data_IF_254512975917
#
_entry.id   IF_254512975917
#
_cell.length_a   1.000
_cell.length_b   1.000
_cell.length_c   1.000
_cell.angle_alpha   90.00
_cell.angle_beta   90.00
_cell.angle_gamma   90.00
#
_symmetry.space_group_name_H-M   'P 1'
#
loop_
_entity.id
_entity.type
_entity.pdbx_description
1 polymer ?
#
# COMPACT_ATOMS: atom_id res chain seq x y z
N UNK A 1 34.35 67.77 -16.27
CA UNK A 1 33.78 66.96 -15.82
C UNK A 1 35.26 66.03 -15.34
N UNK A 2 35.56 66.88 -14.12
CA UNK A 2 37.02 65.68 -13.44
C UNK A 2 36.11 64.38 -12.84
N UNK A 3 36.73 63.88 -11.89
CA UNK A 3 37.81 62.72 -12.29
C UNK A 3 37.67 61.67 -12.31
N UNK A 4 38.69 60.20 -12.18
CA UNK A 4 39.24 60.01 -10.80
C UNK A 4 40.76 58.84 -11.61
N UNK A 5 41.92 59.64 -10.99
CA UNK A 5 42.93 59.60 -9.90
C UNK A 5 43.42 58.22 -9.64
N UNK A 6 44.55 58.54 -9.60
CA UNK A 6 45.83 57.50 -9.33
C UNK A 6 46.85 58.07 -9.11
N UNK A 7 47.66 58.54 -8.03
CA UNK A 7 48.96 59.29 -7.48
C UNK A 7 50.31 58.82 -7.72
N UNK A 8 51.42 59.37 -7.42
CA UNK A 8 52.55 59.84 -8.38
C UNK A 8 53.67 58.87 -7.13
N UNK A 9 54.39 58.13 -8.16
CA UNK A 9 55.70 57.15 -7.20
C UNK A 9 56.58 58.14 -7.47
N UNK A 10 57.18 58.26 -5.84
CA UNK A 10 58.01 59.38 -5.28
C UNK A 10 59.71 59.04 -5.97
N UNK A 11 60.75 59.60 -6.31
CA UNK A 11 61.80 59.76 -6.43
C UNK A 11 62.63 60.14 -5.17
N UNK A 12 64.03 58.81 -4.86
CA UNK A 12 64.94 59.50 -3.46
C UNK A 12 65.67 60.41 -3.91
N UNK A 13 65.85 61.55 -2.45
CA UNK A 13 66.77 62.52 -2.51
C UNK A 13 67.75 62.98 -3.06
N UNK A 14 68.29 63.65 -3.26
CA UNK A 14 69.90 63.87 -3.40
C UNK A 14 71.16 63.86 -2.31
N UNK A 15 69.87 63.20 -0.95
CA UNK A 15 70.63 63.08 0.14
C UNK A 15 71.45 61.89 0.28
N UNK A 16 70.68 60.75 -0.62
CA UNK A 16 71.06 59.34 -0.53
C UNK A 16 72.25 59.40 -1.32
N UNK A 17 72.92 59.74 -2.12
CA UNK A 17 73.87 59.63 -3.32
C UNK A 17 75.33 60.08 -2.89
N UNK A 18 75.77 60.35 -1.19
CA UNK A 18 76.79 60.86 -0.95
C UNK A 18 77.44 60.52 0.06
N UNK A 19 76.89 59.43 0.92
CA UNK A 19 77.79 58.53 2.11
C UNK A 19 78.24 57.37 1.24
N UNK A 20 78.44 56.80 0.13
CA UNK A 20 78.80 55.65 -0.07
C UNK A 20 80.55 55.85 -1.00
N UNK A 21 80.95 57.19 -0.66
CA UNK A 21 82.57 57.09 -1.75
C UNK A 21 82.98 57.55 -0.03
N UNK A 22 83.71 56.27 -0.11
CA UNK A 22 85.40 56.18 0.99
C UNK A 22 85.83 55.00 0.91
N UNK A 23 86.62 54.66 -0.10
CA UNK A 23 87.88 54.12 0.17
C UNK A 23 88.62 52.76 -0.85
N UNK A 24 88.93 53.91 -1.97
CA UNK A 24 90.05 52.91 -3.39
C UNK A 24 91.59 52.67 -2.26
N UNK A 25 92.13 51.82 -2.39
CA UNK A 25 92.96 51.11 -1.58
C UNK A 25 94.00 50.84 -2.98
N UNK A 26 94.46 50.87 -3.93
CA UNK A 26 95.25 50.32 -4.80
C UNK A 26 96.44 49.31 -4.66
N UNK A 27 96.41 48.18 -5.17
CA UNK A 27 97.32 47.40 -4.95
C UNK A 27 97.24 46.14 -6.41
N UNK A 28 98.14 46.24 -7.73
CA UNK A 28 99.24 45.13 -8.04
C UNK A 28 98.41 44.09 -9.10
N UNK A 29 98.53 44.06 -10.63
CA UNK A 29 98.01 43.20 -11.38
C UNK A 29 98.47 42.20 -10.93
N UNK A 30 97.90 41.01 -11.65
CA UNK A 30 98.44 39.62 -11.83
C UNK A 30 98.20 39.44 -13.31
N UNK A 31 99.59 39.05 -14.14
CA UNK A 31 99.76 38.58 -15.33
C UNK A 31 98.60 37.59 -16.11
N UNK A 32 98.33 38.34 -17.30
CA UNK A 32 97.76 37.56 -18.22
C UNK A 32 98.48 36.37 -18.85
N UNK A 33 98.07 35.05 -17.93
CA UNK A 33 98.03 33.56 -18.74
C UNK A 33 97.32 33.43 -19.54
N UNK A 34 97.50 32.95 -20.72
CA UNK A 34 97.16 32.62 -21.97
C UNK A 34 96.44 31.37 -21.53
N UNK A 35 95.36 31.08 -21.91
CA UNK A 35 94.56 29.88 -21.93
C UNK A 35 95.13 28.89 -22.99
N UNK A 36 95.07 27.57 -22.74
CA UNK A 36 95.47 26.77 -23.47
C UNK A 36 94.37 26.64 -24.89
N UNK A 37 94.68 26.82 -26.05
CA UNK A 37 93.28 26.49 -27.16
C UNK A 37 93.52 25.27 -27.38
N UNK A 38 92.99 24.39 -26.77
CA UNK A 38 91.75 22.66 -26.82
C UNK A 38 92.12 22.81 -28.57
N UNK A 39 92.59 22.16 -29.25
CA UNK A 39 92.23 21.56 -30.39
C UNK A 39 90.90 21.03 -31.08
N UNK A 40 90.73 21.12 -32.00
CA UNK A 40 89.23 20.16 -33.05
C UNK A 40 89.34 18.79 -32.60
N UNK A 41 89.77 18.29 -31.98
CA UNK A 41 89.42 16.68 -31.74
C UNK A 41 88.92 16.49 -30.14
N UNK A 42 89.09 17.32 -29.42
CA UNK A 42 88.53 17.22 -27.93
C UNK A 42 86.87 17.75 -28.00
N UNK A 43 86.71 19.00 -29.09
CA UNK A 43 85.63 19.42 -29.35
C UNK A 43 84.45 18.16 -29.61
N UNK A 44 84.80 17.67 -30.69
CA UNK A 44 84.24 16.34 -31.13
C UNK A 44 83.46 15.04 -29.93
N UNK A 45 84.82 15.08 -29.60
CA UNK A 45 84.94 13.78 -28.08
C UNK A 45 83.65 14.40 -27.01
N UNK A 46 83.74 15.66 -26.87
CA UNK A 46 82.76 15.99 -25.71
C UNK A 46 81.29 16.46 -26.16
N UNK A 47 81.21 16.63 -27.31
CA UNK A 47 79.92 16.62 -28.14
C UNK A 47 78.97 14.96 -28.15
N UNK A 48 80.11 13.80 -28.35
CA UNK A 48 79.44 12.79 -29.00
C UNK A 48 78.97 12.26 -27.58
N UNK A 49 79.60 12.51 -25.94
CA UNK A 49 79.49 12.30 -24.72
C UNK A 49 78.20 13.02 -24.02
N UNK A 50 78.26 14.33 -24.61
CA UNK A 50 77.22 15.10 -23.78
C UNK A 50 75.83 14.42 -24.62
N UNK A 51 75.83 14.26 -26.01
CA UNK A 51 74.47 13.39 -26.77
C UNK A 51 73.85 12.22 -26.09
N UNK A 52 75.42 11.31 -25.57
CA UNK A 52 75.31 10.40 -25.58
C UNK A 52 74.30 10.18 -23.89
N UNK A 53 74.97 10.81 -23.15
CA UNK A 53 74.66 11.11 -21.42
C UNK A 53 72.81 11.78 -21.65
N UNK A 54 72.74 12.49 -22.62
CA UNK A 54 71.26 13.17 -23.14
C UNK A 54 70.43 11.96 -23.65
N UNK A 55 70.37 11.41 -24.47
CA UNK A 55 69.89 10.25 -24.65
C UNK A 55 69.61 9.47 -23.65
N UNK A 56 70.67 8.73 -23.32
CA UNK A 56 70.58 7.86 -22.04
C UNK A 56 69.11 8.43 -20.45
N UNK A 57 69.20 10.12 -20.67
CA UNK A 57 68.33 10.54 -19.69
C UNK A 57 67.33 10.56 -20.09
N UNK A 58 67.05 11.12 -21.64
CA UNK A 58 66.01 10.29 -22.30
C UNK A 58 64.95 9.63 -22.19
N UNK A 59 66.04 8.55 -22.60
CA UNK A 59 65.23 7.05 -22.44
C UNK A 59 65.22 6.26 -20.84
N UNK A 60 65.91 6.87 -19.85
CA UNK A 60 65.40 7.15 -18.23
C UNK A 60 64.05 7.47 -17.72
N UNK A 61 64.14 8.81 -18.69
CA UNK A 61 62.98 9.77 -18.11
C UNK A 61 61.67 8.97 -18.76
N UNK A 62 61.95 8.52 -20.14
CA UNK A 62 60.48 8.05 -20.86
C UNK A 62 60.60 6.84 -20.29
N UNK A 63 60.96 5.73 -19.50
CA UNK A 63 60.88 4.50 -19.57
C UNK A 63 60.30 4.41 -17.55
N UNK A 64 60.96 5.51 -16.74
CA UNK A 64 60.18 5.66 -15.83
C UNK A 64 58.80 6.30 -16.17
N UNK A 65 58.46 7.38 -17.09
CA UNK A 65 56.86 7.68 -17.40
C UNK A 65 55.79 6.07 -17.88
N UNK A 66 56.88 5.55 -18.56
CA UNK A 66 55.72 4.28 -19.07
C UNK A 66 56.05 3.22 -17.58
N UNK A 67 56.64 3.10 -16.90
CA UNK A 67 56.51 2.07 -15.41
C UNK A 67 55.65 3.38 -14.49
N UNK A 68 55.44 4.44 -14.43
CA UNK A 68 54.93 5.07 -13.72
C UNK A 68 53.16 4.83 -14.42
N UNK A 69 52.75 4.49 -15.67
CA UNK A 69 51.90 4.58 -16.65
C UNK A 69 51.46 2.95 -15.97
N UNK A 70 51.98 2.41 -16.62
CA UNK A 70 52.04 1.32 -16.13
C UNK A 70 51.50 0.39 -14.68
N UNK A 71 52.34 0.96 -13.66
CA UNK A 71 52.06 1.53 -12.09
C UNK A 71 50.23 1.65 -12.28
N UNK A 72 50.35 3.11 -12.55
CA UNK A 72 48.94 3.11 -12.56
C UNK A 72 47.61 3.08 -13.23
N UNK A 73 48.01 2.26 -14.10
CA UNK A 73 47.35 1.21 -14.71
C UNK A 73 47.03 -0.33 -14.01
N UNK A 74 47.87 -0.85 -13.37
CA UNK A 74 47.84 -2.22 -12.83
C UNK A 74 46.77 -1.32 -11.28
N UNK A 75 47.16 -0.62 -11.04
CA UNK A 75 46.26 0.08 -9.19
C UNK A 75 44.95 0.62 -10.06
N UNK A 76 44.71 0.87 -11.20
CA UNK A 76 43.11 1.29 -11.24
C UNK A 76 42.07 0.10 -11.87
N UNK A 77 42.88 -0.93 -12.61
CA UNK A 77 42.84 -2.40 -13.00
C UNK A 77 42.36 -3.36 -11.51
N UNK A 78 43.80 -3.01 -10.46
CA UNK A 78 43.30 -3.64 -9.71
C UNK A 78 42.37 -3.39 -8.38
N UNK A 79 41.96 -1.62 -8.53
CA UNK A 79 41.05 -1.33 -7.71
C UNK A 79 39.75 -1.73 -7.95
N UNK A 80 39.27 -2.34 -8.62
CA UNK A 80 37.67 -2.96 -8.90
C UNK A 80 36.77 -2.04 -9.64
N UNK A 81 37.52 -0.59 -9.93
CA UNK A 81 36.91 0.18 -10.81
C UNK A 81 36.13 -0.30 -12.03
N UNK A 82 36.42 -1.31 -12.71
CA UNK A 82 35.69 -1.99 -14.07
C UNK A 82 35.11 -3.15 -13.81
N UNK A 83 35.22 -3.59 -12.29
CA UNK A 83 34.54 -4.43 -11.84
C UNK A 83 32.88 -4.66 -12.17
N UNK A 84 32.92 -5.45 -12.92
CA UNK A 84 31.08 -5.43 -13.31
C UNK A 84 30.36 -5.74 -11.56
N UNK A 85 29.53 -4.89 -11.65
CA UNK A 85 28.67 -5.12 -9.99
C UNK A 85 28.08 -6.37 -10.32
N UNK A 86 28.27 -7.04 -8.98
CA UNK A 86 28.01 -8.74 -8.94
C UNK A 86 26.45 -8.62 -9.19
N UNK A 87 25.73 -9.45 -10.40
CA UNK A 87 24.58 -9.49 -10.48
C UNK A 87 24.03 -10.97 -10.45
N UNK A 88 23.25 -11.29 -9.76
CA UNK A 88 21.77 -12.21 -10.23
C UNK A 88 21.66 -12.84 -11.62
N UNK A 89 21.83 -14.14 -12.30
CA UNK A 89 21.19 -14.18 -13.44
C UNK A 89 20.00 -13.98 -13.80
N UNK A 90 19.22 -13.92 -12.67
CA UNK A 90 17.95 -14.35 -12.45
C UNK A 90 17.09 -15.50 -12.98
N UNK A 91 15.79 -15.53 -12.80
CA UNK A 91 14.52 -14.45 -12.60
C UNK A 91 14.42 -14.41 -11.08
N UNK A 92 15.15 -14.92 -10.58
CA UNK A 92 15.22 -15.18 -8.88
C UNK A 92 13.91 -16.39 -8.38
N UNK A 93 14.35 -17.34 -6.96
CA UNK A 93 13.77 -18.27 -6.86
C UNK A 93 12.85 -18.62 -5.89
N UNK A 94 13.01 -17.75 -4.33
CA UNK A 94 11.99 -17.74 -3.12
C UNK A 94 11.74 -16.34 -2.88
N UNK A 95 10.03 -16.70 -2.98
CA UNK A 95 9.33 -15.23 -2.68
C UNK A 95 9.58 -14.68 -1.29
N UNK A 96 9.73 -13.30 -1.33
CA UNK A 96 9.84 -12.66 -0.26
C UNK A 96 9.52 -11.16 -0.14
N UNK A 97 8.61 -10.87 0.92
CA UNK A 97 7.83 -9.54 0.99
C UNK A 97 9.06 -8.16 1.44
N UNK A 98 9.11 -7.29 0.70
CA UNK A 98 9.78 -6.29 0.61
C UNK A 98 9.23 -4.70 0.63
N UNK A 99 9.12 -3.79 1.91
CA UNK A 99 8.80 -2.63 1.73
C UNK A 99 9.76 -1.43 0.99
N UNK A 100 9.38 -0.78 0.50
CA UNK A 100 9.86 0.10 -0.27
C UNK A 100 9.09 1.92 0.03
N UNK A 101 9.71 2.38 1.26
CA UNK A 101 9.40 3.83 2.17
C UNK A 101 9.48 5.06 0.71
N UNK A 102 8.23 5.66 1.15
CA UNK A 102 8.13 7.05 -0.12
C UNK A 102 9.98 7.87 0.36
N UNK A 103 9.76 8.19 -1.02
CA UNK A 103 10.61 9.11 -1.34
C UNK A 103 12.05 8.43 -1.58
N UNK A 104 12.17 6.95 -1.50
CA UNK A 104 13.37 6.44 -1.77
C UNK A 104 13.80 6.80 -3.31
N UNK A 105 15.19 7.04 -3.40
CA UNK A 105 15.99 6.52 -4.62
C UNK A 105 15.98 5.27 -5.44
N UNK A 106 16.71 5.60 -6.43
CA UNK A 106 16.76 4.01 -7.18
C UNK A 106 18.21 3.51 -5.94
N UNK A 107 18.99 4.24 -5.58
CA UNK A 107 20.08 3.80 -5.20
C UNK A 107 19.28 3.38 -3.73
N UNK A 108 18.50 3.77 -2.79
CA UNK A 108 17.87 3.77 -1.81
C UNK A 108 17.21 2.05 -1.56
N UNK A 109 16.57 1.93 -2.85
CA UNK A 109 15.80 1.15 -3.42
C UNK A 109 17.02 -0.33 -3.67
N UNK A 110 17.98 -0.41 -4.05
CA UNK A 110 18.36 -1.10 -4.69
C UNK A 110 19.54 -1.64 -2.91
N UNK A 111 20.00 -0.73 -2.12
CA UNK A 111 20.19 -0.95 -0.81
C UNK A 111 19.62 -2.06 -0.02
N UNK A 112 17.95 -1.57 -0.16
CA UNK A 112 17.56 -2.24 0.66
C UNK A 112 16.52 -3.91 -0.08
N UNK A 113 17.03 -3.85 -1.51
CA UNK A 113 16.68 -5.01 -1.99
C UNK A 113 17.47 -6.00 -1.88
N UNK A 114 19.37 -5.37 -1.69
CA UNK A 114 20.44 -6.24 -1.62
C UNK A 114 20.34 -7.17 0.11
N UNK A 115 19.94 -5.85 0.85
CA UNK A 115 20.02 -6.27 2.63
C UNK A 115 18.70 -7.59 2.70
N UNK A 116 17.94 -7.61 1.68
CA UNK A 116 17.11 -8.48 1.59
C UNK A 116 17.18 -9.73 1.08
N UNK A 117 18.17 -9.58 0.31
CA UNK A 117 19.22 -10.63 -0.61
C UNK A 117 17.92 -10.97 -2.30
N UNK A 118 17.22 -9.86 -2.57
CA UNK A 118 16.50 -9.92 -3.65
C UNK A 118 17.80 -9.59 -4.49
N UNK A 119 18.38 -9.08 -4.77
CA UNK A 119 19.31 -8.65 -5.93
C UNK A 119 21.19 -8.59 -5.18
N UNK A 120 21.60 -8.84 -5.79
CA UNK A 120 22.79 -9.14 -5.60
C UNK A 120 23.71 -8.15 -4.81
N UNK A 121 23.19 -6.99 -5.96
CA UNK A 121 24.72 -5.65 -5.14
C UNK A 121 23.47 -4.72 -5.54
N UNK A 122 23.21 -3.43 -4.89
CA UNK A 122 22.58 -2.45 -4.83
C UNK A 122 23.27 -1.36 -6.26
N UNK A 123 24.58 -1.52 -6.31
CA UNK A 123 25.26 -0.70 -7.61
C UNK A 123 24.59 -1.25 -8.89
N UNK A 124 24.12 -3.28 -8.99
CA UNK A 124 23.62 -4.03 -10.15
C UNK A 124 22.03 -3.24 -10.40
N UNK A 125 21.17 -2.97 -9.22
CA UNK A 125 19.93 -2.51 -9.41
C UNK A 125 19.99 -1.20 -9.54
N UNK A 126 20.81 -0.18 -9.25
CA UNK A 126 20.92 1.42 -9.44
C UNK A 126 21.21 1.00 -10.81
N UNK A 127 22.04 0.50 -11.86
CA UNK A 127 22.63 0.70 -13.12
C UNK A 127 21.33 0.19 -13.91
N UNK A 128 20.18 -0.72 -13.29
CA UNK A 128 19.47 -0.95 -14.08
C UNK A 128 18.01 -0.08 -14.32
N UNK A 129 17.99 0.46 -12.77
CA UNK A 129 17.13 1.55 -12.55
C UNK A 129 17.27 2.37 -13.77
N UNK A 130 18.46 3.03 -13.50
CA UNK A 130 18.85 4.47 -13.94
C UNK A 130 18.59 3.89 -15.89
N UNK A 131 18.98 2.62 -16.64
CA UNK A 131 18.83 2.20 -17.79
C UNK A 131 17.22 1.91 -17.92
N UNK A 132 16.27 1.95 -17.20
CA UNK A 132 14.58 1.83 -17.23
C UNK A 132 14.22 3.06 -17.25
N UNK A 133 13.35 3.64 -18.31
CA UNK A 133 12.80 4.76 -18.65
C UNK A 133 11.62 4.74 -17.23
N UNK A 134 10.89 3.71 -17.63
CA UNK A 134 9.75 3.87 -15.83
C UNK A 134 10.50 3.72 -15.05
N UNK A 135 11.86 3.33 -14.47
CA UNK A 135 11.61 3.08 -12.97
C UNK A 135 11.20 4.04 -12.20
N UNK A 136 11.23 5.69 -12.76
CA UNK A 136 10.99 6.91 -11.85
C UNK A 136 9.23 6.32 -11.44
N UNK A 137 8.78 5.48 -12.02
CA UNK A 137 7.30 5.38 -11.91
C UNK A 137 6.82 4.15 -10.84
N UNK A 138 8.08 3.59 -10.55
CA UNK A 138 7.75 2.49 -9.22
C UNK A 138 7.57 3.49 -7.86
N UNK A 139 6.50 2.89 -7.72
CA UNK A 139 5.42 3.28 -6.44
C UNK A 139 6.47 2.90 -5.06
N UNK A 140 5.93 4.06 -3.82
CA UNK A 140 6.09 3.32 -2.68
C UNK A 140 5.04 2.19 -1.94
N UNK A 141 5.61 1.47 -1.49
CA UNK A 141 5.19 0.28 -0.79
C UNK A 141 5.33 -1.14 -1.00
N UNK A 142 4.47 -2.12 -0.05
CA UNK A 142 5.57 -3.61 -0.05
C UNK A 142 5.09 -4.02 -1.19
N UNK A 143 6.17 -4.88 -2.09
CA UNK A 143 6.24 -5.83 -2.74
C UNK A 143 6.73 -7.09 -2.97
N UNK A 144 5.88 -8.00 -3.24
CA UNK A 144 5.89 -9.63 -3.47
C UNK A 144 7.13 -9.93 -4.53
N UNK A 145 8.20 -9.73 -4.08
CA UNK A 145 9.83 -10.37 -4.87
C UNK A 145 10.33 -11.69 -5.21
N UNK A 146 11.18 -11.85 -5.30
CA UNK A 146 11.92 -13.40 -5.13
C UNK A 146 13.32 -12.93 -4.83
N UNK A 147 13.80 -13.66 -4.07
CA UNK A 147 15.77 -14.06 -3.57
C UNK A 147 16.12 -14.07 -4.97
N UNK A 148 16.97 -13.82 -5.13
CA UNK A 148 17.94 -13.67 -6.22
C UNK A 148 17.60 -13.27 -7.59
N UNK A 149 16.48 -12.45 -7.67
CA UNK A 149 16.90 -11.68 -8.76
C UNK A 149 17.96 -10.69 -9.82
N UNK A 150 17.72 -10.59 -10.88
CA UNK A 150 18.83 -9.75 -11.12
C UNK A 150 18.16 -8.10 -11.06
N UNK A 151 18.93 -7.73 -11.33
CA UNK A 151 18.69 -6.16 -10.99
C UNK A 151 17.77 -5.43 -11.75
N UNK A 152 17.83 -5.90 -13.16
CA UNK A 152 17.20 -5.80 -14.62
C UNK A 152 15.74 -6.41 -13.56
N UNK A 153 15.52 -7.40 -13.61
CA UNK A 153 14.24 -8.52 -13.30
C UNK A 153 13.91 -7.93 -11.80
N UNK A 154 14.71 -6.99 -11.10
CA UNK A 154 13.72 -7.04 -9.59
C UNK A 154 12.91 -5.26 -10.22
N UNK A 155 13.76 -4.67 -11.02
CA UNK A 155 13.36 -2.80 -11.50
C UNK A 155 11.83 -3.65 -12.31
N UNK A 156 11.79 -4.39 -13.02
CA UNK A 156 10.87 -5.04 -13.87
C UNK A 156 9.28 -5.20 -12.94
N UNK A 157 9.80 -6.39 -12.05
CA UNK A 157 8.85 -6.79 -10.82
C UNK A 157 8.26 -5.70 -10.23
N UNK A 158 9.61 -5.02 -9.45
CA UNK A 158 8.87 -3.02 -8.76
C UNK A 158 7.71 -2.31 -9.64
N UNK A 159 8.11 -2.25 -10.87
CA UNK A 159 7.22 -1.81 -12.30
C UNK A 159 5.98 -2.55 -12.44
N UNK A 160 5.81 -4.12 -11.86
CA UNK A 160 4.76 -4.82 -12.57
C UNK A 160 3.59 -4.45 -10.94
N UNK A 161 2.25 -4.29 -11.38
CA UNK A 161 1.32 -3.84 -10.38
C UNK A 161 1.45 -5.11 -10.06
N UNK A 162 1.49 -6.67 -10.30
CA UNK A 162 0.92 -7.76 -10.39
C UNK A 162 1.87 -7.80 -8.74
N UNK A 163 2.99 -7.09 -8.69
CA UNK A 163 4.18 -7.70 -7.91
C UNK A 163 3.48 -6.92 -6.56
N UNK A 164 3.09 -5.68 -6.56
CA UNK A 164 2.69 -4.88 -5.59
C UNK A 164 1.82 -5.84 -4.49
N UNK A 165 2.16 -6.44 -3.14
CA UNK A 165 1.78 -6.78 -1.98
C UNK A 165 0.51 -5.61 -1.63
N UNK A 166 -0.67 -6.02 -2.43
CA UNK A 166 -1.68 -5.69 -1.79
C UNK A 166 -1.79 -6.21 -0.71
N UNK A 167 -2.26 -5.67 0.38
CA UNK A 167 -2.94 -5.95 1.69
C UNK A 167 -4.57 -6.18 1.31
N UNK A 168 -5.24 -7.38 1.42
CA UNK A 168 -6.47 -7.23 1.08
C UNK A 168 -7.22 -7.39 2.65
N UNK A 169 -8.47 -6.26 2.68
CA UNK A 169 -9.26 -6.97 3.46
C UNK A 169 -10.84 -6.74 3.27
N UNK A 170 -11.13 -8.21 3.66
CA UNK A 170 -12.53 -8.53 3.02
C UNK A 170 -13.22 -8.02 4.24
N UNK A 171 -14.57 -7.81 3.93
CA UNK A 171 -16.10 -7.00 4.53
C UNK A 171 -16.34 -8.13 4.32
N UNK A 172 -16.77 -9.21 4.79
CA UNK A 172 -17.90 -10.41 4.46
C UNK A 172 -19.73 -9.55 4.72
N UNK A 173 -20.65 -10.50 3.78
CA UNK A 173 -21.78 -10.04 3.66
C UNK A 173 -22.38 -10.37 5.16
N UNK A 174 -23.51 -9.29 5.49
CA UNK A 174 -23.75 -9.41 6.76
C UNK A 174 -23.39 -9.06 8.02
N UNK A 175 -21.81 -8.84 7.77
CA UNK A 175 -21.23 -8.09 8.71
C UNK A 175 -21.94 -6.41 9.23
N UNK A 176 -21.61 -6.25 10.55
CA UNK A 176 -22.48 -4.62 11.63
C UNK A 176 -21.21 -4.02 11.05
N UNK A 177 -21.42 -2.87 10.95
CA UNK A 177 -20.53 -1.45 10.56
C UNK A 177 -19.23 -2.25 12.53
N UNK A 178 -19.80 -2.99 13.58
CA UNK A 178 -18.71 -2.88 14.85
C UNK A 178 -17.70 -3.73 14.27
N UNK A 179 -18.22 -5.12 13.13
CA UNK A 179 -17.21 -6.55 13.00
C UNK A 179 -16.46 -5.84 11.43
N UNK A 180 -17.02 -4.42 10.71
CA UNK A 180 -16.10 -4.20 9.39
C UNK A 180 -15.21 -3.44 10.58
N UNK A 181 -15.68 -2.11 11.55
CA UNK A 181 -14.20 -2.00 12.31
C UNK A 181 -13.10 -2.60 13.17
N UNK A 182 -14.03 -3.58 13.36
CA UNK A 182 -13.01 -4.56 14.27
C UNK A 182 -11.66 -5.05 12.74
N UNK A 183 -12.77 -5.35 12.31
CA UNK A 183 -11.79 -6.09 10.88
C UNK A 183 -10.78 -4.86 10.07
N UNK A 184 -11.31 -3.94 10.67
CA UNK A 184 -10.09 -2.98 9.76
C UNK A 184 -9.28 -2.51 10.76
N UNK A 185 -9.25 -2.64 12.11
CA UNK A 185 -8.80 -2.56 13.10
C UNK A 185 -7.04 -3.12 13.05
N UNK A 186 -7.31 -4.73 12.43
CA UNK A 186 -6.36 -5.61 12.43
C UNK A 186 -6.03 -5.73 11.13
N UNK A 187 -5.93 -4.73 10.01
CA UNK A 187 -5.34 -4.50 9.32
C UNK A 187 -4.01 -4.02 9.56
N UNK A 188 -2.66 -4.47 9.49
CA UNK A 188 -1.34 -4.26 9.89
C UNK A 188 -0.97 -3.18 9.39
N UNK A 189 -1.20 -2.60 8.47
CA UNK A 189 -0.92 -1.07 8.01
C UNK A 189 -1.88 0.09 8.84
N UNK A 190 -3.03 -0.31 9.72
CA UNK A 190 -3.65 1.14 10.17
C UNK A 190 -3.77 0.75 11.18
N UNK A 191 -3.56 2.20 12.21
CA UNK A 191 -3.35 2.53 13.40
C UNK A 191 -5.04 2.55 13.72
N UNK A 192 -4.96 1.61 15.08
CA UNK A 192 -6.41 1.41 15.72
C UNK A 192 -7.25 3.17 15.89
N UNK A 193 -6.75 3.76 16.46
CA UNK A 193 -7.23 4.96 16.64
C UNK A 193 -7.76 6.19 15.48
N UNK A 194 -6.90 5.93 14.60
CA UNK A 194 -7.23 6.75 13.39
C UNK A 194 -7.85 5.82 12.31
N UNK A 195 -8.37 4.46 12.39
CA UNK A 195 -9.97 3.94 12.19
C UNK A 195 -11.03 4.24 12.55
N UNK A 196 -10.91 4.63 14.42
CA UNK A 196 -12.10 5.43 15.23
C UNK A 196 -12.33 6.51 14.42
N UNK A 197 -11.44 7.21 14.09
CA UNK A 197 -11.96 8.53 13.58
C UNK A 197 -12.52 8.54 12.42
N UNK A 198 -11.75 7.32 11.47
CA UNK A 198 -12.56 7.46 10.05
C UNK A 198 -13.79 7.31 9.86
N UNK A 199 -14.15 6.28 10.85
CA UNK A 199 -15.69 6.09 10.96
C UNK A 199 -16.89 7.26 11.67
N UNK A 200 -16.20 7.91 12.43
CA UNK A 200 -16.77 9.19 13.02
C UNK A 200 -16.96 10.02 11.89
N UNK A 201 -15.84 10.16 10.79
CA UNK A 201 -15.72 11.30 10.15
C UNK A 201 -16.46 10.94 8.56
N UNK A 202 -16.66 9.83 8.17
CA UNK A 202 -17.17 9.01 7.24
C UNK A 202 -18.77 9.29 7.50
N UNK A 203 -19.03 8.80 8.76
CA UNK A 203 -20.14 8.65 9.08
C UNK A 203 -20.99 10.38 8.97
N UNK A 204 -20.38 11.44 9.01
CA UNK A 204 -20.63 12.59 9.48
C UNK A 204 -20.60 13.10 7.67
N UNK A 205 -19.51 12.90 7.24
CA UNK A 205 -19.72 13.61 5.93
C UNK A 205 -19.80 12.66 4.40
N UNK A 206 -19.82 11.54 4.22
CA UNK A 206 -20.26 11.08 3.21
C UNK A 206 -21.16 10.48 2.77
N UNK A 207 -22.25 10.48 4.18
CA UNK A 207 -23.57 9.59 4.24
C UNK A 207 -24.66 10.09 3.54
N UNK A 208 -25.68 9.99 2.75
CA UNK A 208 -26.72 10.57 2.11
C UNK A 208 -27.41 11.20 3.49
N UNK A 209 -28.29 12.15 3.58
CA UNK A 209 -29.20 12.93 4.49
C UNK A 209 -29.75 11.42 4.82
N UNK A 210 -30.82 10.74 3.99
CA UNK A 210 -31.56 9.31 4.86
C UNK A 210 -31.18 8.68 5.27
N UNK A 211 -28.90 8.71 5.70
CA UNK A 211 -28.80 7.98 6.72
C UNK A 211 -28.65 8.36 8.25
N UNK A 212 -28.78 9.53 8.08
CA UNK A 212 -28.80 10.23 9.67
C UNK A 212 -27.47 10.20 10.40
N UNK A 213 -26.55 9.94 9.63
CA UNK A 213 -25.34 9.72 10.25
C UNK A 213 -24.83 8.22 10.67
N UNK A 214 -25.49 7.90 10.31
CA UNK A 214 -25.50 5.95 10.95
C UNK A 214 -24.54 5.20 9.72
N UNK A 215 -23.62 4.38 9.87
CA UNK A 215 -23.36 3.69 8.93
C UNK A 215 -23.78 2.41 8.94
N UNK A 216 -24.47 1.70 9.72
CA UNK A 216 -24.93 0.36 9.33
C UNK A 216 -25.51 0.08 8.18
N UNK A 217 -25.28 -0.97 7.39
CA UNK A 217 -25.73 -0.71 6.13
C UNK A 217 -25.70 -0.36 4.71
N UNK A 218 -24.37 0.87 5.21
CA UNK A 218 -24.10 1.46 4.48
C UNK A 218 -22.30 1.10 3.74
N UNK A 219 -21.73 -0.07 4.83
CA UNK A 219 -20.35 -0.40 3.89
C UNK A 219 -20.77 -1.51 3.09
N UNK A 220 -20.36 -1.75 1.89
CA UNK A 220 -20.70 -2.77 0.99
C UNK A 220 -20.08 -3.69 1.11
N UNK A 221 -20.55 -4.69 1.25
CA UNK A 221 -19.34 -6.19 1.34
C UNK A 221 -18.50 -6.88 0.17
N UNK A 222 -17.44 -6.32 0.08
CA UNK A 222 -16.38 -7.26 -0.88
C UNK A 222 -14.70 -6.79 0.14
N UNK A 223 -14.20 -7.57 -1.19
CA UNK A 223 -12.90 -7.56 -0.66
C UNK A 223 -11.81 -6.48 -1.45
N UNK A 224 -11.51 -5.24 -0.37
CA UNK A 224 -11.02 -4.11 -0.41
C UNK A 224 -9.77 -4.13 -0.48
N UNK A 225 -8.37 -3.44 -1.40
CA UNK A 225 -7.39 -3.53 -1.78
C UNK A 225 -6.69 -2.62 -0.83
N UNK A 226 -5.80 -2.28 0.35
CA UNK A 226 -5.20 -1.70 0.88
C UNK A 226 -3.55 -1.63 0.68
N UNK A 227 -3.07 -0.35 -0.26
CA UNK A 227 -1.88 -0.48 -0.45
C UNK A 227 -1.45 0.78 0.66
N UNK A 228 0.16 0.72 0.30
CA UNK A 228 0.97 1.47 1.25
C UNK A 228 0.63 3.13 1.03
N UNK A 229 0.10 4.05 2.24
CA UNK A 229 -0.70 5.35 2.19
C UNK A 229 -1.78 5.38 1.87
N UNK A 230 -2.70 4.45 1.78
CA UNK A 230 -4.34 4.29 1.93
C UNK A 230 -4.55 4.36 3.27
N UNK A 231 -5.69 5.13 3.51
CA UNK A 231 -5.95 5.83 5.06
C UNK A 231 -7.46 5.02 5.23
N UNK A 232 -7.43 4.18 6.50
CA UNK A 232 -9.15 3.86 6.84
C UNK A 232 -10.31 4.80 6.02
N UNK A 233 -10.06 5.97 5.69
CA UNK A 233 -11.44 6.84 5.48
C UNK A 233 -11.57 6.70 4.10
N UNK A 234 -10.11 6.31 3.23
CA UNK A 234 -10.32 6.02 1.94
C UNK A 234 -11.01 4.49 1.62
N UNK A 235 -10.68 3.69 2.31
CA UNK A 235 -11.18 2.29 1.99
C UNK A 235 -12.63 2.67 2.56
N UNK A 236 -12.93 2.80 3.84
CA UNK A 236 -14.89 3.27 3.74
C UNK A 236 -15.31 4.25 3.17
N UNK A 237 -15.05 4.64 2.33
CA UNK A 237 -15.56 6.09 1.52
C UNK A 237 -15.77 5.10 0.38
N UNK A 238 -14.60 4.22 -0.27
CA UNK A 238 -15.31 3.23 -1.25
C UNK A 238 -16.36 2.56 -0.52
N UNK A 239 -16.50 2.30 0.24
CA UNK A 239 -17.37 0.86 0.85
C UNK A 239 -18.76 1.75 0.67
N UNK A 240 -19.09 2.86 1.25
CA UNK A 240 -20.01 3.80 1.24
C UNK A 240 -20.65 4.02 -0.55
N UNK A 241 -19.43 4.52 -1.55
CA UNK A 241 -19.65 5.07 -2.20
C UNK A 241 -19.73 3.57 -2.87
N UNK A 242 -19.93 2.61 -3.09
CA UNK A 242 -20.09 0.94 -3.66
C UNK A 242 -21.78 1.22 -3.65
N UNK A 243 -22.20 0.95 -1.73
CA UNK A 243 -23.38 1.38 -1.43
C UNK A 243 -24.63 1.93 -2.19
N UNK A 244 -23.73 3.36 -2.16
CA UNK A 244 -24.63 4.57 -3.19
C UNK A 244 -24.77 3.62 -4.49
N UNK A 245 -23.98 3.06 -5.37
CA UNK A 245 -23.67 2.69 -6.20
C UNK A 245 -25.11 1.86 -7.12
N UNK A 246 -24.92 1.22 -5.93
CA UNK A 246 -25.76 -0.21 -6.13
C UNK A 246 -27.06 0.17 -5.69
N UNK A 247 -27.65 0.71 -5.48
CA UNK A 247 -28.80 1.77 -4.90
C UNK A 247 -29.27 1.99 -6.21
N UNK A 248 -28.47 3.00 -6.76
CA UNK A 248 -28.70 3.80 -8.06
C UNK A 248 -29.00 3.36 -9.40
N UNK A 249 -28.45 1.88 -9.18
CA UNK A 249 -28.17 0.77 -10.41
C UNK A 249 -29.14 -0.10 -10.76
N UNK A 250 -30.06 0.11 -8.97
CA UNK A 250 -30.85 -0.77 -8.86
C UNK A 250 -32.13 0.55 -8.77
N UNK A 251 -32.02 1.25 -9.61
CA UNK A 251 -33.12 2.69 -9.19
C UNK A 251 -33.99 2.79 -7.95
N UNK A 252 -33.08 2.69 -6.62
CA UNK A 252 -34.03 3.03 -6.08
C UNK A 252 -34.09 4.30 -5.37
N UNK A 253 -35.06 4.97 -5.32
CA UNK A 253 -35.51 5.86 -5.29
C UNK A 253 -34.87 6.47 -3.54
N UNK A 254 -34.34 7.47 -3.39
CA UNK A 254 -33.26 7.99 -1.94
C UNK A 254 -34.06 7.92 -1.12
N UNK A 255 -35.64 8.42 -1.02
CA UNK A 255 -36.05 8.07 0.12
C UNK A 255 -36.34 6.86 1.18
N UNK A 256 -35.99 5.90 -0.22
CA UNK A 256 -36.39 4.45 0.23
C UNK A 256 -35.40 3.29 0.11
N UNK A 257 -33.91 4.19 0.29
CA UNK A 257 -33.00 3.56 0.56
C UNK A 257 -33.01 3.09 1.84
N UNK A 258 -32.85 3.46 3.23
CA UNK A 258 -33.16 3.02 4.44
C UNK A 258 -34.24 1.86 4.38
N UNK A 259 -35.17 1.83 4.05
CA UNK A 259 -36.27 0.74 4.30
C UNK A 259 -35.97 -0.42 3.68
N UNK A 260 -35.01 -0.27 2.28
CA UNK A 260 -34.93 -1.28 1.32
C UNK A 260 -33.96 -2.19 1.89
N UNK A 261 -32.75 -1.59 2.16
CA UNK A 261 -31.50 -1.43 2.68
C UNK A 261 -31.86 -2.71 4.13
N UNK A 262 -32.72 -1.92 4.95
CA UNK A 262 -33.13 -2.44 6.18
C UNK A 262 -33.64 -4.22 5.92
N UNK A 263 -34.55 -4.04 5.20
CA UNK A 263 -35.27 -5.70 4.94
C UNK A 263 -33.53 -6.28 4.09
N UNK A 264 -33.02 -5.86 3.05
CA UNK A 264 -32.33 -6.25 2.44
C UNK A 264 -31.42 -7.07 3.75
N UNK A 265 -30.32 -6.28 4.29
CA UNK A 265 -29.92 -6.69 5.66
C UNK A 265 -30.42 -7.75 7.03
N UNK A 266 -31.70 -7.63 7.12
CA UNK A 266 -32.52 -8.85 8.07
C UNK A 266 -32.35 -9.83 7.02
N UNK A 267 -32.94 -9.77 5.23
CA UNK A 267 -32.89 -11.34 4.67
C UNK A 267 -31.44 -11.77 4.50
N UNK A 268 -30.52 -11.26 4.73
CA UNK A 268 -28.98 -11.75 4.73
C UNK A 268 -28.93 -12.77 5.54
N UNK A 269 -29.19 -11.66 6.44
CA UNK A 269 -28.99 -12.85 8.19
C UNK A 269 -29.64 -13.66 8.51
N UNK A 270 -30.89 -14.21 7.92
CA UNK A 270 -32.00 -14.69 7.76
C UNK A 270 -32.18 -16.22 7.06
N UNK A 271 -31.15 -15.89 5.96
CA UNK A 271 -31.33 -16.92 4.58
C UNK A 271 -29.86 -17.21 3.93
N UNK A 272 -29.65 -18.83 5.07
CA UNK A 272 -28.56 -19.39 4.43
C UNK A 272 -28.50 -20.13 3.05
N UNK A 273 -29.75 -20.10 2.44
CA UNK A 273 -29.87 -21.08 1.22
C UNK A 273 -30.93 -19.99 -0.06
N UNK A 274 -29.54 -18.96 -0.58
CA UNK A 274 -30.28 -17.86 -1.74
C UNK A 274 -31.75 -17.92 -2.60
N UNK A 275 -31.88 -19.13 -3.05
CA UNK A 275 -32.86 -19.51 -3.61
C UNK A 275 -34.14 -19.37 -2.72
N UNK A 276 -34.29 -19.03 -1.38
CA UNK A 276 -34.98 -18.58 -0.37
C UNK A 276 -35.36 -17.09 -0.18
N UNK A 277 -34.12 -16.28 -0.89
CA UNK A 277 -34.55 -14.61 -0.16
C UNK A 277 -35.77 -14.19 -1.10
N UNK A 278 -36.16 -14.66 -2.59
CA UNK A 278 -37.86 -14.35 -2.58
C UNK A 278 -38.61 -14.00 -2.03
N UNK A 279 -38.84 -15.68 -1.24
CA UNK A 279 -39.87 -16.32 -0.64
C UNK A 279 -39.72 -14.92 0.43
N UNK A 280 -38.58 -15.00 1.49
CA UNK A 280 -38.26 -14.42 2.95
C UNK A 280 -38.80 -12.93 3.05
N UNK A 281 -38.29 -12.61 1.72
CA UNK A 281 -38.58 -11.13 1.49
C UNK A 281 -40.33 -10.66 1.14
N UNK A 282 -40.71 -11.77 0.40
CA UNK A 282 -42.25 -12.03 0.63
C UNK A 282 -43.07 -11.88 2.01
N UNK A 283 -42.39 -12.98 3.00
CA UNK A 283 -42.91 -12.78 4.22
C UNK A 283 -42.68 -11.69 5.00
N UNK A 284 -41.73 -10.97 4.65
CA UNK A 284 -41.21 -9.90 5.14
C UNK A 284 -42.15 -8.73 4.75
N UNK A 285 -43.13 -8.67 3.74
CA UNK A 285 -43.62 -7.49 2.89
C UNK A 285 -45.13 -7.95 3.75
N UNK A 286 -45.15 -9.06 3.97
CA UNK A 286 -46.89 -9.83 4.44
C UNK A 286 -47.11 -9.71 5.23
N UNK A 287 -45.70 -9.72 6.31
CA UNK A 287 -46.05 -9.36 7.61
C UNK A 287 -45.83 -7.55 8.18
N UNK A 288 -45.22 -6.95 7.21
CA UNK A 288 -45.58 -5.66 7.11
C UNK A 288 -46.52 -4.52 6.90
N UNK A 289 -47.44 -5.68 6.14
CA UNK A 289 -48.45 -5.14 5.56
C UNK A 289 -49.66 -4.97 6.17
N UNK A 290 -50.33 -3.56 6.02
CA UNK A 290 -51.87 -3.14 7.04
C UNK A 290 -52.53 -4.09 7.30
N UNK A 291 -53.36 -3.85 8.52
CA UNK A 291 -54.44 -5.02 8.77
C UNK A 291 -54.15 -6.14 8.81
N UNK A 292 -52.81 -6.62 8.98
CA UNK A 292 -52.04 -7.79 8.95
C UNK A 292 -52.00 -8.09 10.68
N UNK A 293 -53.74 -9.39 10.75
CA UNK A 293 -53.89 -9.33 12.48
C UNK A 293 -52.55 -10.90 12.94
N UNK A 294 -52.39 -11.69 12.05
CA UNK A 294 -51.50 -12.86 12.20
C UNK A 294 -50.24 -12.68 13.63
N UNK A 295 -49.81 -11.29 12.96
CA UNK A 295 -48.27 -10.99 13.69
C UNK A 295 -47.89 -9.66 14.28
N UNK A 296 -49.55 -9.26 13.81
CA UNK A 296 -50.15 -7.58 14.24
C UNK A 296 -49.06 -7.07 13.82
N UNK A 297 -48.29 -6.93 12.81
CA UNK A 297 -47.11 -6.09 12.18
C UNK A 297 -45.96 -6.52 12.83
N UNK A 298 -45.35 -7.26 13.30
CA UNK A 298 -44.38 -7.68 14.17
C UNK A 298 -43.74 -8.75 12.97
N UNK A 299 -42.21 -9.02 12.77
CA UNK A 299 -41.32 -9.35 12.16
C UNK A 299 -41.02 -10.75 12.89
N UNK A 300 -40.85 -10.80 14.36
CA UNK A 300 -40.19 -11.98 14.64
C UNK A 300 -39.16 -12.57 14.30
N UNK A 301 -38.14 -11.78 13.62
CA UNK A 301 -36.82 -12.16 13.25
C UNK A 301 -35.74 -12.24 14.66
N UNK A 302 -34.97 -13.45 14.78
CA UNK A 302 -33.91 -13.75 15.19
C UNK A 302 -33.24 -12.72 15.20
N UNK A 303 -32.60 -12.38 13.87
CA UNK A 303 -31.60 -11.53 13.22
C UNK A 303 -31.36 -10.30 13.93
N UNK A 304 -32.55 -9.79 14.31
CA UNK A 304 -32.95 -8.26 14.90
C UNK A 304 -32.66 -8.61 15.82
N UNK A 305 -33.26 -9.58 17.16
CA UNK A 305 -33.17 -9.64 18.07
C UNK A 305 -31.76 -9.56 18.72
N UNK A 306 -30.62 -10.58 17.97
CA UNK A 306 -29.49 -10.38 18.26
C UNK A 306 -28.62 -9.42 17.89
N UNK A 307 -29.17 -8.53 17.00
CA UNK A 307 -28.36 -7.14 16.88
C UNK A 307 -29.00 -6.55 17.95
N UNK A 308 -29.57 -6.41 18.07
CA UNK A 308 -30.40 -5.23 19.49
C UNK A 308 -29.60 -5.60 20.62
N UNK A 309 -28.86 -7.00 20.85
CA UNK A 309 -28.73 -7.28 22.26
C UNK A 309 -26.75 -7.79 22.05
N UNK A 310 -26.62 -6.86 20.59
CA UNK A 310 -25.53 -6.60 20.53
C UNK A 310 -24.23 -7.86 20.32
N UNK A 311 -25.20 -8.95 19.60
CA UNK A 311 -24.71 -10.39 19.29
C UNK A 311 -24.33 -10.33 17.62
N UNK A 312 -23.17 -10.96 16.95
CA UNK A 312 -23.07 -11.03 15.85
C UNK A 312 -24.22 -12.42 15.17
N UNK A 313 -24.79 -13.45 15.74
CA UNK A 313 -25.27 -14.68 15.37
C UNK A 313 -25.72 -15.29 16.50
N UNK A 314 -26.03 -16.68 16.17
CA UNK A 314 -26.24 -17.52 16.59
C UNK A 314 -27.68 -17.70 17.17
N UNK A 315 -28.00 -18.36 18.16
CA UNK A 315 -29.51 -18.52 18.28
C UNK A 315 -29.91 -17.68 19.56
N UNK A 316 -30.96 -16.62 19.85
CA UNK A 316 -31.05 -16.14 20.62
C UNK A 316 -31.91 -16.81 22.03
N UNK A 317 -31.45 -16.36 23.05
CA UNK A 317 -31.40 -16.88 24.84
C UNK A 317 -33.10 -16.03 25.02
N UNK A 318 -33.35 -17.07 25.73
CA UNK A 318 -35.05 -16.46 26.19
C UNK A 318 -35.12 -15.13 26.45
N UNK A 319 -33.56 -14.63 27.30
CA UNK A 319 -33.41 -13.51 27.80
C UNK A 319 -33.48 -12.34 26.68
N UNK A 320 -32.65 -13.15 25.59
CA UNK A 320 -32.12 -11.94 24.37
C UNK A 320 -33.82 -11.72 23.62
N UNK A 321 -34.73 -12.55 23.92
CA UNK A 321 -35.95 -12.12 22.84
C UNK A 321 -37.36 -11.54 24.02
N UNK A 322 -36.92 -11.56 25.06
CA UNK A 322 -37.32 -10.29 26.58
C UNK A 322 -36.54 -8.98 26.49
N UNK A 323 -35.18 -8.38 25.79
CA UNK A 323 -34.57 -7.49 25.99
C UNK A 323 -35.68 -6.72 25.01
N UNK A 324 -36.42 -5.45 25.67
CA UNK A 324 -36.90 -4.02 25.57
C UNK A 324 -36.11 -3.13 24.26
N UNK A 325 -35.77 -3.37 23.22
CA UNK A 325 -34.78 -2.30 22.82
C UNK A 325 -35.67 -2.22 21.46
N UNK A 326 -34.93 -0.95 20.31
CA UNK A 326 -36.08 -0.76 19.49
C UNK A 326 -35.56 -1.55 18.40
N UNK A 327 -34.49 -3.09 18.17
CA UNK A 327 -33.96 -3.37 17.07
C UNK A 327 -34.94 -5.05 17.31
N UNK A 328 -35.56 -5.08 18.65
CA UNK A 328 -36.45 -5.94 18.85
C UNK A 328 -37.60 -6.84 18.19
N UNK A 329 -37.44 -7.12 17.03
CA UNK A 329 -39.21 -7.37 16.38
C UNK A 329 -40.34 -8.21 16.63
N UNK A 330 -39.53 -8.79 17.91
CA UNK A 330 -40.96 -9.54 18.67
C UNK A 330 -41.65 -8.98 19.55
N UNK A 331 -40.96 -7.32 20.14
CA UNK A 331 -41.74 -6.62 21.00
C UNK A 331 -42.36 -5.57 20.00
N UNK A 332 -41.55 -4.94 18.94
CA UNK A 332 -41.61 -3.87 18.39
C UNK A 332 -42.03 -4.07 17.04
N UNK A 333 -43.23 -3.15 16.20
CA UNK A 333 -43.66 -2.94 15.14
C UNK A 333 -43.06 -2.63 13.83
N UNK A 334 -43.62 -3.51 13.00
CA UNK A 334 -42.78 -2.64 11.93
C UNK A 334 -41.27 -3.30 11.84
N UNK A 335 -40.55 -2.30 10.54
CA UNK A 335 -38.84 -2.75 10.79
C UNK A 335 -37.99 -1.98 11.53
N UNK A 336 -37.02 -2.17 12.09
CA UNK A 336 -35.89 -1.91 13.37
C UNK A 336 -35.30 -0.25 12.76
N UNK A 337 -35.07 0.23 13.24
CA UNK A 337 -34.96 1.74 13.25
C UNK A 337 -33.50 1.95 11.97
N UNK A 338 -32.78 0.58 11.57
CA UNK A 338 -31.87 1.16 10.88
C UNK A 338 -31.57 -0.62 10.15
N UNK A 339 -30.94 -0.81 9.03
CA UNK A 339 -30.30 -1.99 8.70
C UNK A 339 -29.45 -2.31 9.89
N UNK A 340 -29.49 -3.69 9.95
CA UNK A 340 -28.60 -4.57 10.93
C UNK A 340 -27.48 -5.61 10.56
N UNK A 341 -26.70 -4.82 9.37
CA UNK A 341 -25.62 -5.28 8.78
C UNK A 341 -25.56 -4.81 6.84
N UNK A 342 -24.00 -5.40 6.29
CA UNK A 342 -24.27 -5.55 5.18
C UNK A 342 -24.89 -6.28 4.66
N UNK A 343 -25.19 -5.92 3.15
CA UNK A 343 -25.92 -7.43 2.56
C UNK A 343 -25.58 -7.45 1.22
N UNK A 344 -25.69 -8.38 0.41
CA UNK A 344 -25.34 -8.66 -0.79
C UNK A 344 -26.54 -8.35 -1.77
N UNK A 345 -25.89 -8.23 -3.13
CA UNK A 345 -26.90 -7.33 -4.46
C UNK A 345 -27.88 -7.94 -4.45
N UNK A 346 -27.82 -9.86 -4.21
CA UNK A 346 -29.20 -11.05 -4.34
C UNK A 346 -30.15 -10.36 -3.36
N UNK A 347 -30.01 -10.05 -2.48
CA UNK A 347 -30.74 -9.74 -1.08
C UNK A 347 -31.43 -8.37 -1.19
N UNK A 348 -30.61 -7.82 -2.16
CA UNK A 348 -31.17 -6.63 -2.42
C UNK A 348 -32.24 -6.84 -3.68
N UNK A 349 -31.73 -7.41 -4.64
CA UNK A 349 -32.49 -7.91 -5.77
C UNK A 349 -34.22 -8.63 -5.03
N UNK A 350 -33.58 -9.50 -4.04
CA UNK A 350 -35.02 -10.33 -4.06
C UNK A 350 -35.98 -9.16 -2.99
N UNK A 351 -35.51 -8.14 -2.01
CA UNK A 351 -36.56 -7.06 -1.45
C UNK A 351 -37.06 -6.22 -2.31
N UNK A 352 -36.48 -6.14 -3.84
CA UNK A 352 -36.89 -5.63 -4.95
C UNK A 352 -37.74 -5.98 -5.60
N UNK A 353 -37.61 -7.46 -5.55
CA UNK A 353 -38.77 -8.46 -6.31
C UNK A 353 -38.98 -9.68 -5.51
N UNK A 354 -39.50 -9.44 -4.59
CA UNK A 354 -40.40 -10.72 -3.84
C UNK A 354 -40.95 -11.48 -4.40
N UNK A 355 -41.19 -12.91 -4.51
CA UNK A 355 -41.80 -14.39 -5.21
C UNK A 355 -42.87 -13.60 -4.60
N UNK A 356 -43.80 -14.23 -5.27
CA UNK A 356 -45.71 -14.28 -5.08
C UNK A 356 -46.09 -15.45 -4.26
N UNK A 357 -46.47 -14.73 -3.06
CA UNK A 357 -47.22 -15.87 -2.35
C UNK A 357 -48.07 -15.32 -0.95
N UNK A 358 -48.18 -15.89 -0.26
CA UNK A 358 -49.07 -14.96 1.13
C UNK A 358 -48.47 -15.83 2.41
N UNK A 359 -47.22 -16.47 1.89
CA UNK A 359 -46.46 -17.00 3.57
C UNK A 359 -46.67 -15.83 4.37
N UNK A 360 -46.92 -15.95 5.53
CA UNK A 360 -47.08 -15.47 6.67
C UNK A 360 -45.13 -16.16 8.14
N UNK A 361 -45.06 -17.06 7.26
CA UNK A 361 -43.98 -17.71 8.55
C UNK A 361 -43.16 -19.00 7.65
N UNK A 362 -41.78 -18.97 7.83
CA UNK A 362 -41.09 -20.49 7.42
C UNK A 362 -40.67 -20.97 8.44
N UNK A 363 -39.90 -21.91 7.75
CA UNK A 363 -38.76 -22.97 9.15
C UNK A 363 -38.05 -23.72 8.28
N UNK A 364 -37.12 -23.68 8.59
CA UNK A 364 -35.64 -24.92 7.86
C UNK A 364 -36.06 -26.25 8.81
N UNK A 365 -36.75 -27.26 7.80
CA UNK A 365 -37.17 -28.25 8.44
C UNK A 365 -35.62 -29.57 8.27
N UNK A 366 -34.86 -29.22 7.52
CA UNK A 366 -33.48 -29.65 7.38
C UNK A 366 -32.49 -29.01 7.28
N UNK A 367 -32.00 -29.10 8.58
CA UNK A 367 -30.58 -27.93 8.90
C UNK A 367 -29.17 -28.48 8.04
N UNK A 368 -29.04 -29.79 7.75
CA UNK A 368 -27.82 -29.70 6.95
C UNK A 368 -27.51 -29.73 5.57
N UNK A 369 -29.36 -29.59 4.94
CA UNK A 369 -29.81 -29.38 3.25
C UNK A 369 -30.41 -27.94 3.06
N UNK A 370 -30.22 -26.95 4.37
CA UNK A 370 -31.41 -26.15 4.45
C UNK A 370 -32.62 -26.06 3.56
N UNK A 371 -33.13 -26.88 3.77
CA UNK A 371 -34.76 -27.12 3.23
C UNK A 371 -35.50 -25.97 4.01
N UNK A 372 -36.08 -25.06 3.45
CA UNK A 372 -36.87 -24.31 4.02
C UNK A 372 -38.30 -24.19 3.68
N UNK A 373 -39.40 -24.66 4.36
CA UNK A 373 -40.86 -24.48 4.49
C UNK A 373 -41.44 -23.71 5.01
N UNK A 374 -41.95 -22.85 3.52
CA UNK A 374 -42.99 -21.59 4.17
C UNK A 374 -44.68 -22.08 4.23
N UNK A 375 -45.34 -21.26 5.25
CA UNK A 375 -46.75 -21.69 5.98
C UNK A 375 -47.60 -20.04 5.49
N UNK A 376 -48.51 -20.10 4.77
CA UNK A 376 -49.54 -18.99 5.48
C UNK A 376 -50.35 -18.73 6.15
N UNK A 377 -50.43 -20.06 6.91
CA UNK A 377 -51.29 -19.42 8.46
C UNK A 377 -50.05 -20.04 9.95
N UNK A 378 -50.71 -20.15 11.09
CA UNK A 378 -50.08 -20.92 12.46
C UNK A 378 -50.33 -22.08 12.06
N UNK A 379 -51.08 -22.67 11.57
CA UNK A 379 -51.24 -24.30 11.77
C UNK A 379 -50.56 -25.08 10.95
N UNK A 380 -50.60 -24.54 9.48
CA UNK A 380 -49.10 -24.99 8.67
C UNK A 380 -48.00 -24.76 9.12
N UNK A 381 -47.64 -23.70 9.80
CA UNK A 381 -46.39 -23.41 10.63
C UNK A 381 -46.12 -24.61 11.74
N UNK A 382 -47.12 -24.24 12.71
CA UNK A 382 -47.10 -25.28 13.71
C UNK A 382 -46.75 -26.88 13.17
N UNK A 383 -47.18 -27.41 11.84
CA UNK A 383 -46.65 -28.63 11.64
C UNK A 383 -45.49 -28.72 11.32
N UNK A 384 -44.82 -27.62 9.57
CA UNK A 384 -43.26 -27.66 9.88
C UNK A 384 -42.76 -27.33 10.89
N UNK A 385 -42.50 -26.78 12.68
CA UNK A 385 -42.31 -26.75 13.51
C UNK A 385 -42.04 -28.29 14.06
N UNK A 386 -43.30 -28.87 14.15
CA UNK A 386 -43.09 -30.72 14.07
C UNK A 386 -42.30 -31.40 13.32
N UNK A 387 -41.98 -31.04 11.94
CA UNK A 387 -40.99 -31.94 11.26
C UNK A 387 -39.74 -31.58 11.47
N UNK A 388 -39.24 -30.23 11.63
CA UNK A 388 -38.06 -29.35 12.64
C UNK A 388 -38.13 -30.56 13.43
N UNK A 389 -38.85 -30.40 14.67
CA UNK A 389 -38.51 -31.33 15.78
C UNK A 389 -37.97 -32.90 15.50
N UNK A 390 -38.54 -33.63 14.95
CA UNK A 390 -38.82 -34.54 13.98
C UNK A 390 -37.57 -34.87 13.86
N UNK A 391 -37.15 -34.17 12.97
CA UNK A 391 -35.61 -34.21 12.42
C UNK A 391 -34.47 -33.92 13.30
N UNK A 392 -34.39 -33.04 14.38
CA UNK A 392 -33.69 -32.56 15.26
C UNK A 392 -33.56 -34.09 16.40
N UNK A 393 -34.21 -34.69 16.65
CA UNK A 393 -34.75 -35.69 17.45
C UNK A 393 -33.69 -36.65 16.59
N UNK A 394 -34.05 -36.83 15.28
CA UNK A 394 -32.99 -38.23 14.67
C UNK A 394 -31.74 -37.31 14.26
N UNK A 395 -31.01 -35.85 14.24
CA UNK A 395 -29.90 -35.81 14.08
C UNK A 395 -29.72 -34.70 15.41
N UNK A 396 -29.15 -35.57 16.66
CA UNK A 396 -29.35 -34.24 17.90
C UNK A 396 -28.18 -33.57 17.42
N UNK A 397 -26.73 -33.75 16.90
CA UNK A 397 -25.23 -33.45 16.78
C UNK A 397 -25.77 -32.38 15.90
N UNK A 398 -26.49 -32.53 14.86
CA UNK A 398 -26.68 -31.29 14.05
C UNK A 398 -27.41 -29.55 14.53
N UNK A 399 -28.45 -30.29 15.81
CA UNK A 399 -29.07 -29.40 16.21
C UNK A 399 -28.56 -28.56 17.83
N UNK A 400 -27.84 -29.52 17.97
CA UNK A 400 -27.16 -28.87 19.19
C UNK A 400 -25.91 -28.35 19.20
N UNK A 401 -25.37 -28.05 17.68
CA UNK A 401 -24.30 -27.40 16.82
C UNK A 401 -24.53 -25.89 16.45
#
# INVERSE_FOLDING_TARGET
MTPDSEGPKSFPSRAQMRQQRRKIKVRRRPQAQLRPTEGPAERKRRRRRRRVKTTIVMLLATFVVVCAAALGMRAVMGSGLFAKAPDYPGPGTTPVSVEIPEGSSGTDIGKILEKQGVVASAKAFAKAFDANAQAPAIQPGAYKLKKKMSGAGAVAALLDPASKADLKVTIPEGFTVKEAKERLKNVDQFNPDEVEKAFAEVAKSKLPKVAKGNLEGWLAPDTYTVTPGTEPADVLETMVDATISKLKDHKVPEEKWEEVMTKASILEKEVNVEKYYPMVARVIENRLAAGNSDTAGKLDMDSTVLYGVGKSGGIPTADDLKADNPYNTYLQKGLPPTPIGTFSDKALQAVLAPADGKWMYYTTVNLETGETKFAENLDQQNANVEELKKYCKNNPKVCES
#
